data_IF_787154786601
#
_entry.id   IF_787154786601
#
_cell.length_a   1.000
_cell.length_b   1.000
_cell.length_c   1.000
_cell.angle_alpha   90.00
_cell.angle_beta   90.00
_cell.angle_gamma   90.00
#
_symmetry.space_group_name_H-M   'P 1'
#
loop_
_entity.id
_entity.type
_entity.pdbx_description
1 polymer ?
#
# COMPACT_ATOMS: atom_id res chain seq x y z
N UNK A 1 6.27 19.47 34.95
CA UNK A 1 8.03 20.03 33.93
C UNK A 1 8.14 18.78 33.09
N UNK A 2 7.63 18.67 32.39
CA UNK A 2 8.47 19.20 31.03
C UNK A 2 9.17 18.49 30.38
N UNK A 3 9.45 17.63 29.07
CA UNK A 3 8.30 18.06 27.99
C UNK A 3 8.13 17.18 26.96
N UNK A 4 7.23 17.14 26.14
CA UNK A 4 7.39 16.76 25.12
C UNK A 4 8.07 18.12 23.81
N UNK A 5 8.44 17.70 23.12
CA UNK A 5 9.36 18.29 22.19
C UNK A 5 8.93 18.05 21.07
N UNK A 6 8.01 19.02 20.20
CA UNK A 6 7.79 18.68 18.72
C UNK A 6 8.64 19.72 18.17
N UNK A 7 9.32 19.52 17.26
CA UNK A 7 9.51 20.11 15.73
C UNK A 7 10.36 19.05 14.79
N UNK A 8 10.35 19.29 13.72
CA UNK A 8 10.39 18.31 12.55
C UNK A 8 9.14 18.30 11.34
N UNK A 9 9.27 19.35 10.30
CA UNK A 9 8.62 19.32 9.58
C UNK A 9 9.03 18.68 8.62
N UNK A 10 7.82 17.56 8.04
CA UNK A 10 7.96 16.76 7.09
C UNK A 10 6.83 15.43 7.18
N UNK A 11 5.53 15.64 6.82
CA UNK A 11 4.64 14.92 6.90
C UNK A 11 4.45 13.65 5.95
N UNK A 12 5.91 12.66 6.25
CA UNK A 12 5.68 11.66 5.34
C UNK A 12 4.66 10.78 5.82
N UNK A 13 3.62 10.31 4.86
CA UNK A 13 2.61 9.60 4.62
C UNK A 13 2.83 8.37 5.41
N UNK A 14 1.79 8.09 6.09
CA UNK A 14 2.24 6.90 6.71
C UNK A 14 1.23 5.39 6.02
N UNK A 15 3.11 4.68 5.33
CA UNK A 15 2.24 3.63 4.66
C UNK A 15 2.97 2.72 5.68
N UNK A 16 1.56 1.61 5.38
CA UNK A 16 2.31 0.41 6.48
C UNK A 16 2.22 -0.77 5.04
N UNK A 17 3.14 -1.69 5.02
CA UNK A 17 3.09 -2.43 4.29
C UNK A 17 2.55 -4.18 5.36
N UNK A 18 1.69 -4.61 5.17
CA UNK A 18 1.28 -5.74 5.88
C UNK A 18 2.37 -6.71 5.93
N UNK A 19 3.22 -7.10 6.93
CA UNK A 19 3.93 -8.53 6.77
C UNK A 19 2.83 -10.17 6.45
N UNK A 20 3.31 -10.44 5.41
CA UNK A 20 2.50 -11.54 4.94
C UNK A 20 3.55 -12.27 4.20
N UNK A 21 4.08 -13.89 4.69
CA UNK A 21 4.85 -14.80 4.52
C UNK A 21 4.91 -15.16 3.15
N UNK A 22 3.97 -14.76 2.23
CA UNK A 22 4.23 -15.09 0.92
C UNK A 22 4.23 -14.12 -0.43
N UNK A 23 5.56 -14.04 -1.26
CA UNK A 23 5.77 -12.89 -1.97
C UNK A 23 4.67 -13.34 -3.23
N UNK A 24 4.02 -14.45 -3.70
CA UNK A 24 3.31 -14.97 -4.51
C UNK A 24 1.66 -14.18 -4.44
N UNK A 25 1.76 -13.81 -3.14
CA UNK A 25 0.44 -13.19 -2.64
C UNK A 25 -0.10 -12.35 -3.42
N UNK A 26 -1.78 -12.22 -4.19
CA UNK A 26 -2.29 -10.75 -4.64
C UNK A 26 -2.72 -9.72 -3.97
N UNK A 27 -1.92 -8.37 -3.96
CA UNK A 27 -1.57 -7.20 -3.37
C UNK A 27 -3.70 -6.43 -3.63
N UNK A 28 -3.27 -6.35 -2.04
CA UNK A 28 -4.37 -4.78 -1.95
C UNK A 28 -4.53 -3.74 -1.30
N UNK A 29 -4.77 -2.87 -1.88
CA UNK A 29 -4.56 -1.51 -1.44
C UNK A 29 -5.75 -0.53 -0.54
N UNK A 30 -5.15 -0.51 0.66
CA UNK A 30 -6.58 -0.16 1.32
C UNK A 30 -5.96 1.54 1.74
N UNK A 31 -7.11 2.33 1.46
CA UNK A 31 -7.25 3.83 1.69
C UNK A 31 -7.90 4.24 2.37
N UNK A 32 -8.06 4.85 3.52
CA UNK A 32 -8.85 5.00 4.73
C UNK A 32 -8.01 6.40 5.73
N UNK A 33 -8.45 7.36 6.18
CA UNK A 33 -7.67 8.02 7.12
C UNK A 33 -8.21 7.78 8.63
N UNK A 34 -8.72 6.84 8.65
CA UNK A 34 -9.15 6.41 10.04
C UNK A 34 -8.86 4.79 10.20
N UNK A 35 -7.57 4.83 11.06
CA UNK A 35 -6.69 3.45 11.71
C UNK A 35 -7.55 2.70 11.74
N UNK A 36 -8.63 2.13 12.52
CA UNK A 36 -9.80 1.13 12.82
C UNK A 36 -10.21 0.88 11.76
N UNK A 37 -10.57 1.45 10.71
CA UNK A 37 -11.32 1.32 9.74
C UNK A 37 -10.40 0.41 8.73
N UNK A 38 -9.09 0.87 8.64
CA UNK A 38 -7.50 0.14 8.49
C UNK A 38 -7.51 -1.00 8.46
N UNK A 39 -7.41 -0.88 9.99
CA UNK A 39 -6.91 -2.76 11.10
C UNK A 39 -7.83 -3.62 10.46
N UNK A 40 -9.33 -3.11 10.89
CA UNK A 40 -10.46 -4.32 10.24
C UNK A 40 -10.57 -4.63 8.78
N UNK A 41 -10.36 -3.78 8.00
CA UNK A 41 -10.45 -3.86 6.57
C UNK A 41 -8.92 -4.83 5.98
N UNK A 42 -7.59 -4.86 6.88
CA UNK A 42 -6.74 -5.58 6.83
C UNK A 42 -7.04 -6.94 6.87
N UNK A 43 -7.38 -7.08 8.00
CA UNK A 43 -7.81 -8.73 8.81
C UNK A 43 -8.82 -8.87 8.07
N UNK A 44 -9.88 -8.75 7.84
CA UNK A 44 -10.81 -9.06 6.45
C UNK A 44 -9.99 -9.27 5.10
N UNK A 45 -8.91 -8.72 4.50
CA UNK A 45 -8.24 -9.13 2.74
C UNK A 45 -7.42 -9.94 3.79
N UNK A 46 -6.27 -10.35 4.59
CA UNK A 46 -5.39 -11.23 5.08
C UNK A 46 -6.31 -12.45 4.92
N UNK A 47 -7.47 -12.87 5.55
CA UNK A 47 -7.26 -14.09 5.69
C UNK A 47 -8.31 -14.48 4.71
N UNK A 48 -8.17 -13.41 3.26
CA UNK A 48 -8.54 -14.28 1.98
C UNK A 48 -7.76 -14.35 1.48
N UNK A 49 -6.19 -14.36 2.02
CA UNK A 49 -4.69 -14.11 1.20
C UNK A 49 -4.25 -13.35 0.80
N UNK A 50 -4.96 -12.08 0.54
CA UNK A 50 -4.27 -10.60 0.16
C UNK A 50 -3.09 -10.40 0.75
N UNK A 51 -1.60 -9.90 0.19
CA UNK A 51 -0.69 -8.90 1.17
C UNK A 51 -1.44 -7.44 1.23
N UNK A 52 -1.83 -7.11 2.23
CA UNK A 52 -2.15 -5.80 2.31
C UNK A 52 -0.90 -4.43 2.43
N UNK A 53 -1.27 -3.56 1.80
CA UNK A 53 -0.67 -2.41 2.03
C UNK A 53 -1.62 -0.98 2.16
N UNK A 54 -1.50 -0.58 3.36
CA UNK A 54 -2.49 0.74 3.70
C UNK A 54 -1.76 2.24 3.65
N UNK A 55 -2.57 2.92 3.22
CA UNK A 55 -2.02 4.17 3.10
C UNK A 55 -3.51 4.95 3.10
N UNK A 56 -3.44 6.38 3.92
CA UNK A 56 -4.32 7.48 4.60
C UNK A 56 -4.33 8.65 3.49
N UNK A 57 -3.74 8.28 2.28
CA UNK A 57 -3.59 9.97 2.11
C UNK A 57 -3.67 9.87 0.14
N UNK A 58 -4.07 10.50 -0.96
CA UNK A 58 -4.89 10.29 -2.01
C UNK A 58 -3.39 10.45 -2.58
N UNK A 59 -2.60 11.08 -2.62
CA UNK A 59 -1.16 11.05 -3.72
C UNK A 59 -0.59 9.97 -3.68
N UNK A 60 0.18 9.77 -2.33
CA UNK A 60 0.39 8.54 -1.89
C UNK A 60 0.06 7.09 -2.58
N UNK A 61 -1.67 7.20 -2.30
CA UNK A 61 -2.24 5.89 -2.93
C UNK A 61 -2.18 5.82 -4.60
N UNK A 62 -2.09 6.78 -4.91
CA UNK A 62 -1.98 7.29 -6.48
C UNK A 62 -0.37 6.19 -7.17
N UNK A 63 0.65 6.93 -5.97
CA UNK A 63 2.07 6.41 -5.87
C UNK A 63 1.70 4.73 -5.76
N UNK A 64 1.39 4.27 -5.10
CA UNK A 64 1.85 3.05 -4.41
C UNK A 64 0.49 1.90 -5.32
N UNK A 65 -0.22 2.53 -6.12
CA UNK A 65 -1.42 1.85 -7.13
C UNK A 65 0.02 1.29 -8.51
N UNK A 66 0.63 2.53 -8.95
CA UNK A 66 1.12 2.57 -9.93
C UNK A 66 2.75 1.50 -9.48
N UNK A 67 3.26 1.77 -8.55
CA UNK A 67 4.56 0.65 -8.29
C UNK A 67 4.13 -0.09 -8.13
N UNK A 68 2.92 -1.04 -6.58
CA UNK A 68 2.81 -2.06 -6.01
C UNK A 68 1.88 -2.89 -6.96
N UNK A 69 1.06 -2.09 -7.80
CA UNK A 69 0.37 -2.40 -8.91
C UNK A 69 -1.00 -3.77 -8.23
N UNK A 70 -1.54 -3.48 -7.15
CA UNK A 70 -2.53 -4.29 -6.59
C UNK A 70 -3.95 -4.12 -7.63
N UNK A 71 -4.07 -5.84 -7.21
CA UNK A 71 -4.82 -5.95 -8.11
C UNK A 71 -6.89 -5.81 -7.42
N UNK A 72 -6.92 -5.31 -6.27
CA UNK A 72 -7.42 -4.59 -5.52
C UNK A 72 -7.48 -3.55 -4.81
N UNK A 73 -8.31 -2.41 -5.17
CA UNK A 73 -8.32 -1.07 -4.09
C UNK A 73 -9.34 -1.31 -3.51
N UNK A 74 -9.40 -0.72 -2.02
CA UNK A 74 -10.52 -0.50 -1.15
C UNK A 74 -10.02 1.09 -1.05
N UNK A 75 -10.88 2.42 -1.94
CA UNK A 75 -11.00 3.79 -1.42
C UNK A 75 -11.94 4.35 -0.59
N UNK A 76 -11.69 5.10 0.43
CA UNK A 76 -12.56 6.18 1.08
C UNK A 76 -12.99 7.69 0.10
N UNK A 77 -13.76 7.76 0.06
CA UNK A 77 -14.21 9.41 -0.71
C UNK A 77 -13.45 10.74 0.38
N UNK A 78 -13.27 10.59 1.38
CA UNK A 78 -12.65 11.70 2.37
C UNK A 78 -11.28 10.83 2.26
N UNK A 79 -10.58 11.56 1.89
CA UNK A 79 -8.98 11.24 2.75
C UNK A 79 -8.03 12.37 1.89
N UNK A 80 -7.00 12.92 2.93
CA UNK A 80 -5.99 13.89 2.33
C UNK A 80 -5.47 14.11 0.74
N UNK A 81 -4.75 15.04 1.05
CA UNK A 81 -4.17 15.73 -0.65
C UNK A 81 -5.43 15.81 -1.85
N UNK A 82 -5.79 14.35 -2.23
CA UNK A 82 -6.23 14.49 -3.32
C UNK A 82 -7.93 13.30 -3.13
N UNK A 83 -8.94 14.11 -3.44
CA UNK A 83 -10.14 13.54 -3.45
C UNK A 83 -10.77 11.60 -3.97
N UNK A 84 -10.84 10.93 -3.07
CA UNK A 84 -10.70 9.47 -2.90
C UNK A 84 -11.15 9.54 -4.81
N UNK A 85 -12.58 9.83 -5.20
CA UNK A 85 -12.83 10.17 -6.44
C UNK A 85 -11.62 10.33 -7.70
N UNK A 86 -11.15 11.35 -7.26
CA UNK A 86 -10.11 12.23 -8.32
C UNK A 86 -8.71 10.75 -8.26
N UNK A 87 -8.80 10.30 -7.15
CA UNK A 87 -7.38 9.21 -7.03
C UNK A 87 -7.75 8.17 -7.89
N UNK A 88 -9.23 7.51 -7.89
CA UNK A 88 -9.84 6.68 -8.52
C UNK A 88 -9.25 6.48 -9.63
N UNK A 89 -9.81 7.70 -10.09
CA UNK A 89 -9.66 8.08 -11.73
C UNK A 89 -8.53 8.07 -12.18
N UNK A 90 -7.44 8.45 -11.54
CA UNK A 90 -6.12 8.92 -11.93
C UNK A 90 -5.29 7.14 -12.05
N UNK A 91 -5.60 6.19 -10.60
CA UNK A 91 -5.20 4.53 -10.82
C UNK A 91 -6.26 4.33 -11.77
N UNK A 92 -7.42 4.48 -12.50
CA UNK A 92 -8.03 3.73 -13.92
C UNK A 92 -7.18 4.11 -14.97
N UNK A 93 -6.38 5.70 -15.29
CA UNK A 93 -5.71 5.97 -16.10
C UNK A 93 -4.66 5.01 -16.11
N UNK A 94 -3.99 5.06 -15.23
CA UNK A 94 -2.76 3.98 -15.15
C UNK A 94 -3.03 2.62 -15.28
N UNK A 95 -3.67 2.51 -14.91
CA UNK A 95 -4.30 1.13 -15.38
C UNK A 95 -5.86 0.20 -14.39
N UNK A 96 -5.99 -0.48 -16.39
CA UNK A 96 -7.73 -0.63 -16.07
C UNK A 96 -8.14 -1.78 -15.73
N UNK A 97 -7.11 -2.67 -15.24
CA UNK A 97 -7.19 -4.54 -14.46
C UNK A 97 -7.30 -4.25 -12.79
N UNK A 98 -7.56 -2.59 -12.35
CA UNK A 98 -7.73 -3.21 -10.90
C UNK A 98 -9.25 -2.93 -10.57
N UNK A 99 -9.72 -4.07 -9.56
CA UNK A 99 -10.80 -3.70 -8.80
C UNK A 99 -10.93 -2.58 -8.20
N UNK A 100 -11.92 -1.93 -8.03
CA UNK A 100 -11.88 -0.84 -7.37
C UNK A 100 -13.22 -0.67 -6.23
N UNK A 101 -13.14 -0.50 -5.28
CA UNK A 101 -14.00 -0.40 -4.07
C UNK A 101 -14.43 0.83 -3.51
N UNK A 102 -15.36 1.69 -3.35
CA UNK A 102 -15.42 2.67 -2.57
C UNK A 102 -16.15 2.36 -1.07
N UNK A 103 -15.55 3.60 -0.27
CA UNK A 103 -15.74 3.12 0.93
C UNK A 103 -16.26 4.67 1.65
N UNK A 104 -17.75 4.53 2.00
CA UNK A 104 -18.43 6.16 2.24
C UNK A 104 -19.17 5.90 3.50
N UNK A 105 -19.67 6.88 4.35
CA UNK A 105 -20.47 7.08 5.26
C UNK A 105 -21.97 6.94 4.87
N UNK A 106 -23.01 6.68 5.42
CA UNK A 106 -23.94 6.29 4.64
C UNK A 106 -24.66 8.00 4.15
N UNK A 107 -24.34 8.92 4.56
CA UNK A 107 -24.61 10.75 4.56
C UNK A 107 -23.77 10.95 2.89
N UNK A 108 -23.10 9.96 2.36
CA UNK A 108 -22.89 10.18 1.11
C UNK A 108 -22.59 9.28 -0.04
N UNK A 109 -23.83 8.38 0.71
CA UNK A 109 -24.29 6.79 -0.15
C UNK A 109 -24.40 7.63 -1.86
N UNK A 110 -24.95 8.67 -1.90
CA UNK A 110 -25.10 8.75 -3.40
C UNK A 110 -24.01 9.34 -4.07
N UNK A 111 -23.25 9.94 -3.44
CA UNK A 111 -21.85 10.62 -3.82
C UNK A 111 -20.90 9.37 -4.29
N UNK A 112 -21.26 8.26 -3.53
CA UNK A 112 -20.04 7.41 -3.47
C UNK A 112 -20.76 7.02 -4.49
N UNK A 113 -21.77 6.65 -5.51
CA UNK A 113 -22.10 5.66 -6.63
C UNK A 113 -21.71 6.70 -7.47
N UNK A 114 -22.09 8.04 -7.45
CA UNK A 114 -21.69 8.78 -8.72
C UNK A 114 -19.89 8.40 -9.11
N UNK A 115 -19.37 8.05 -7.51
CA UNK A 115 -17.49 8.21 -8.19
C UNK A 115 -17.85 6.98 -8.40
N UNK A 116 -18.24 5.78 -7.93
CA UNK A 116 -18.23 4.49 -8.64
C UNK A 116 -18.44 4.36 -9.89
N UNK A 117 -19.68 4.83 -10.38
CA UNK A 117 -20.21 4.90 -11.97
C UNK A 117 -19.23 5.50 -12.95
N UNK A 118 -18.06 6.61 -12.10
CA UNK A 118 -17.56 7.43 -12.85
C UNK A 118 -16.06 6.64 -13.00
N UNK A 119 -15.37 6.26 -11.67
CA UNK A 119 -14.19 5.35 -11.91
C UNK A 119 -14.28 3.75 -12.15
N UNK A 120 -15.27 3.52 -12.93
CA UNK A 120 -15.78 1.86 -13.43
C UNK A 120 -15.53 1.27 -11.75
N UNK A 121 -15.65 1.59 -10.70
CA UNK A 121 -15.97 1.09 -9.56
C UNK A 121 -16.58 -0.54 -9.44
N UNK A 122 -16.08 -1.66 -8.77
CA UNK A 122 -17.28 -3.01 -9.15
C UNK A 122 -18.44 -2.76 -7.97
N UNK A 123 -18.08 -1.96 -6.44
CA UNK A 123 -18.57 -2.05 -5.51
C UNK A 123 -18.63 -0.82 -5.11
N UNK A 124 -19.87 -0.52 -4.10
CA UNK A 124 -19.56 0.86 -2.83
C UNK A 124 -20.07 -0.04 -1.72
N UNK A 125 -19.77 0.12 -0.59
CA UNK A 125 -19.79 -0.33 0.68
C UNK A 125 -20.06 0.91 1.74
N UNK A 126 -20.74 0.75 2.47
CA UNK A 126 -21.42 1.87 3.62
C UNK A 126 -20.07 1.87 4.79
N UNK A 127 -20.47 2.46 5.31
CA UNK A 127 -19.13 2.63 6.77
C UNK A 127 -19.67 2.76 7.86
N UNK A 128 -19.50 2.18 8.96
CA UNK A 128 -18.32 0.70 8.99
C UNK A 128 -18.34 -0.38 8.39
N UNK A 129 -17.52 -0.54 7.16
CA UNK A 129 -16.97 -1.84 6.29
C UNK A 129 -17.39 -3.07 7.41
N UNK A 130 -18.06 -3.84 7.60
CA UNK A 130 -18.46 -5.48 8.16
C UNK A 130 -17.22 -6.32 7.18
N UNK A 131 -17.29 -7.47 7.94
CA UNK A 131 -17.05 -8.70 6.92
C UNK A 131 -17.72 -8.87 6.13
N UNK A 132 -19.39 -9.11 6.48
CA UNK A 132 -20.57 -9.60 6.05
C UNK A 132 -20.63 -9.06 4.61
N UNK A 133 -20.45 -7.13 4.90
CA UNK A 133 -20.48 -6.27 4.05
C UNK A 133 -19.99 -6.80 2.72
N UNK A 134 -18.46 -7.24 3.07
CA UNK A 134 -17.53 -7.34 1.71
C UNK A 134 -18.04 -8.77 1.03
N UNK A 135 -18.70 -9.72 1.94
CA UNK A 135 -18.45 -11.09 1.56
C UNK A 135 -20.31 -10.72 0.28
N UNK A 136 -21.02 -9.80 1.03
CA UNK A 136 -21.85 -9.88 0.08
C UNK A 136 -21.81 -9.34 -1.10
N UNK A 137 -20.66 -8.52 -1.59
CA UNK A 137 -19.98 -7.37 -2.73
C UNK A 137 -19.24 -8.77 -3.61
N UNK A 138 -18.85 -9.98 -2.94
CA UNK A 138 -17.89 -10.62 -3.56
C UNK A 138 -17.30 -10.82 -4.36
N UNK A 139 -18.46 -11.54 -4.82
CA UNK A 139 -18.60 -12.21 -6.39
C UNK A 139 -18.95 -10.89 -7.39
N UNK A 140 -19.09 -9.70 -7.20
CA UNK A 140 -19.25 -8.92 -7.94
C UNK A 140 -17.44 -8.27 -8.05
N UNK A 141 -17.11 -8.37 -6.82
CA UNK A 141 -15.71 -7.89 -7.13
C UNK A 141 -14.75 -8.55 -7.86
N UNK A 142 -15.12 -10.20 -8.32
CA UNK A 142 -14.24 -11.36 -8.93
C UNK A 142 -14.85 -10.90 -10.18
N UNK A 143 -16.07 -10.40 -10.64
CA UNK A 143 -16.92 -9.96 -12.05
C UNK A 143 -15.67 -9.47 -12.86
N UNK A 144 -16.81 -9.00 -13.74
CA UNK A 144 -16.25 -7.96 -14.84
C UNK A 144 -15.81 -6.58 -13.89
N UNK A 145 -14.79 -6.13 -14.75
CA UNK A 145 -15.05 -4.26 -14.29
C UNK A 145 -15.34 -3.53 -14.85
N UNK A 146 -16.46 -2.29 -14.71
CA UNK A 146 -17.26 -1.83 -15.36
C UNK A 146 -16.08 -0.80 -16.13
N UNK A 147 -16.77 -0.22 -16.68
CA UNK A 147 -16.24 1.17 -17.46
C UNK A 147 -16.20 2.07 -16.81
N UNK A 148 -15.09 3.08 -17.16
CA UNK A 148 -14.68 4.21 -16.50
C UNK A 148 -15.26 5.59 -16.86
N UNK A 149 -16.55 5.85 -17.23
CA UNK A 149 -16.97 7.01 -18.34
C UNK A 149 -16.33 8.14 -17.52
N UNK A 150 -15.95 8.41 -16.40
CA UNK A 150 -15.27 9.38 -15.80
C UNK A 150 -13.75 10.15 -16.44
N UNK A 151 -13.27 9.10 -17.14
CA UNK A 151 -11.71 9.55 -17.69
C UNK A 151 -11.85 9.92 -18.26
N UNK A 152 -13.05 10.39 -19.46
CA UNK A 152 -13.44 11.16 -20.47
C UNK A 152 -13.26 12.92 -19.92
N UNK A 153 -13.90 12.93 -18.91
CA UNK A 153 -13.87 13.96 -17.96
C UNK A 153 -12.71 14.51 -17.35
N UNK A 154 -12.34 14.14 -17.03
CA UNK A 154 -10.62 13.93 -16.49
C UNK A 154 -9.72 14.36 -17.51
N UNK A 155 -9.50 14.10 -18.51
CA UNK A 155 -8.95 14.63 -19.66
C UNK A 155 -9.28 16.32 -20.27
N UNK A 156 -10.34 16.65 -19.63
CA UNK A 156 -10.99 18.17 -20.37
C UNK A 156 -10.53 18.98 -18.93
N UNK A 157 -10.04 18.49 -17.77
CA UNK A 157 -10.30 18.92 -16.34
C UNK A 157 -8.57 19.48 -16.86
N UNK A 158 -7.55 18.78 -17.20
CA UNK A 158 -6.38 18.92 -17.12
C UNK A 158 -5.95 18.26 -18.93
N UNK A 159 -6.30 19.18 -19.66
CA UNK A 159 -5.71 18.64 -21.15
C UNK A 159 -4.72 18.76 -20.64
N UNK A 160 -3.32 17.42 -21.12
CA UNK A 160 -2.51 17.40 -21.19
C UNK A 160 -1.92 18.37 -21.49
N UNK A 161 -0.82 18.90 -20.66
CA UNK A 161 -0.01 20.06 -20.81
C UNK A 161 0.78 19.85 -22.33
N UNK A 162 -0.02 20.00 -23.30
CA UNK A 162 0.43 20.26 -24.57
C UNK A 162 0.49 21.66 -25.00
N UNK A 163 1.60 21.87 -24.09
CA UNK A 163 3.00 23.07 -24.21
C UNK A 163 4.05 22.18 -23.58
N UNK A 164 4.64 22.00 -24.05
CA UNK A 164 6.25 22.18 -23.63
C UNK A 164 6.23 23.90 -23.45
N UNK A 165 5.95 24.35 -22.20
CA UNK A 165 6.04 25.92 -22.68
C UNK A 165 7.91 25.74 -22.60
N UNK A 166 7.93 26.45 -23.77
CA UNK A 166 9.28 27.04 -23.75
C UNK A 166 9.46 28.10 -23.11
N UNK A 167 10.21 27.75 -22.02
CA UNK A 167 10.12 29.05 -21.24
C UNK A 167 11.26 29.67 -21.52
N UNK A 168 10.98 31.13 -22.07
CA UNK A 168 11.83 31.75 -22.53
C UNK A 168 12.31 32.06 -21.54
N UNK A 169 13.36 31.45 -20.92
CA UNK A 169 14.15 32.15 -19.60
C UNK A 169 15.05 32.94 -19.46
N UNK A 170 14.91 34.27 -20.92
CA UNK A 170 14.54 35.47 -20.64
C UNK A 170 16.15 35.84 -19.91
N UNK A 171 17.55 35.37 -20.43
CA UNK A 171 18.53 35.59 -19.56
C UNK A 171 18.92 35.63 -18.69
N UNK A 172 17.95 34.99 -17.76
CA UNK A 172 18.04 35.06 -16.08
C UNK A 172 19.96 34.32 -15.96
N UNK A 173 20.36 35.24 -15.01
CA UNK A 173 21.82 34.74 -14.82
C UNK A 173 21.55 33.27 -13.67
N UNK A 174 22.39 32.62 -14.89
CA UNK A 174 22.65 31.20 -14.12
C UNK A 174 22.62 31.23 -13.09
N UNK A 175 22.52 30.69 -11.82
CA UNK A 175 22.94 30.76 -10.41
C UNK A 175 24.07 30.07 -10.46
N UNK A 176 25.17 30.63 -9.67
CA UNK A 176 26.52 30.24 -9.71
C UNK A 176 26.79 28.73 -9.43
N UNK A 177 27.81 28.04 -10.74
CA UNK A 177 27.54 26.45 -10.09
C UNK A 177 27.99 26.59 -8.02
N UNK A 178 27.27 25.32 -7.70
CA UNK A 178 27.64 25.24 -6.59
C UNK A 178 28.82 24.85 -6.36
N UNK A 179 29.74 25.82 -5.38
CA UNK A 179 30.99 25.34 -4.41
C UNK A 179 31.04 24.08 -4.50
N UNK A 180 31.67 23.00 -5.08
CA UNK A 180 31.89 21.94 -5.13
C UNK A 180 30.66 21.25 -4.03
N UNK A 181 29.59 20.51 -4.69
CA UNK A 181 29.19 19.63 -4.14
C UNK A 181 30.20 18.54 -2.71
N UNK A 182 29.76 18.82 -1.78
CA UNK A 182 30.87 18.30 -0.55
C UNK A 182 30.72 16.47 -1.11
N UNK A 183 32.00 15.95 -1.37
CA UNK A 183 31.91 15.06 -2.01
C UNK A 183 31.26 14.07 -1.19
N UNK A 184 30.35 13.52 -1.73
CA UNK A 184 29.56 11.75 -1.04
C UNK A 184 30.19 10.88 -0.51
N UNK A 185 30.07 11.29 1.15
CA UNK A 185 30.59 9.98 1.79
C UNK A 185 30.86 9.13 1.42
N UNK A 186 31.38 8.07 1.94
CA UNK A 186 31.39 6.83 1.26
C UNK A 186 30.48 6.25 1.44
N UNK A 187 29.48 4.95 0.56
CA UNK A 187 28.47 5.11 0.83
C UNK A 187 28.51 3.91 2.28
N UNK A 188 27.35 3.64 2.47
CA UNK A 188 26.91 2.95 3.90
C UNK A 188 27.31 1.34 3.50
N UNK A 189 28.70 1.24 4.41
CA UNK A 189 28.49 0.19 4.40
C UNK A 189 28.03 -1.38 4.63
N UNK A 190 27.48 -1.75 3.78
CA UNK A 190 26.03 -2.58 3.96
C UNK A 190 26.66 -3.50 5.36
N UNK A 191 25.94 -3.80 6.25
CA UNK A 191 25.69 -4.44 8.00
C UNK A 191 25.25 -5.65 7.15
N UNK A 192 26.31 -6.53 6.99
CA UNK A 192 26.19 -7.73 7.17
C UNK A 192 25.54 -8.61 8.19
N UNK A 193 23.99 -8.51 8.14
CA UNK A 193 23.35 -9.50 9.15
C UNK A 193 23.99 -10.47 9.64
N UNK A 194 24.10 -10.33 11.25
CA UNK A 194 25.54 -11.52 11.46
C UNK A 194 25.43 -12.61 11.47
N UNK A 195 26.55 -13.51 11.82
CA UNK A 195 26.37 -14.42 12.40
C UNK A 195 25.95 -14.93 13.00
N UNK A 196 25.29 -14.06 13.92
CA UNK A 196 24.58 -15.35 15.04
C UNK A 196 23.49 -15.79 14.78
N UNK A 197 22.84 -16.02 13.17
CA UNK A 197 21.65 -16.91 13.26
C UNK A 197 22.12 -18.55 12.87
N UNK A 198 23.85 -18.64 12.17
CA UNK A 198 24.46 -19.58 12.13
C UNK A 198 24.89 -20.05 13.45
N UNK A 199 24.89 -19.33 14.12
CA UNK A 199 25.50 -20.23 15.86
C UNK A 199 23.95 -20.39 16.40
N UNK A 200 23.19 -19.72 16.51
CA UNK A 200 21.70 -20.27 16.91
C UNK A 200 21.13 -21.36 16.04
N UNK A 201 21.26 -21.96 14.64
CA UNK A 201 21.21 -22.83 13.89
C UNK A 201 22.04 -24.50 14.46
N UNK A 202 23.15 -23.82 14.86
CA UNK A 202 24.09 -24.73 15.12
C UNK A 202 23.41 -25.37 16.65
N UNK A 203 23.43 -24.56 17.37
CA UNK A 203 23.10 -25.02 19.32
C UNK A 203 21.78 -26.06 18.73
N UNK A 204 20.57 -25.37 17.97
CA UNK A 204 19.75 -26.04 18.09
C UNK A 204 19.86 -27.85 17.32
N UNK A 205 21.20 -27.46 16.02
CA UNK A 205 21.08 -29.15 15.47
C UNK A 205 22.20 -29.76 16.19
N UNK A 206 22.57 -29.61 17.46
CA UNK A 206 23.50 -30.36 18.41
C UNK A 206 22.13 -30.90 19.36
N UNK A 207 21.64 -29.77 19.92
CA UNK A 207 20.13 -30.40 20.79
C UNK A 207 19.62 -31.45 20.06
N UNK A 208 19.31 -31.52 18.97
CA UNK A 208 18.19 -32.23 18.12
C UNK A 208 18.76 -33.70 18.48
N UNK A 209 20.24 -33.18 17.87
CA UNK A 209 20.83 -34.98 17.79
C UNK A 209 21.33 -35.62 19.08
N UNK A 210 21.62 -34.71 20.38
CA UNK A 210 21.33 -35.33 21.31
C UNK A 210 19.97 -35.86 21.80
N UNK A 211 18.95 -35.12 21.73
CA UNK A 211 17.61 -35.47 21.88
C UNK A 211 17.05 -37.08 21.39
N UNK A 212 17.45 -37.36 19.75
CA UNK A 212 17.45 -38.41 19.08
C UNK A 212 18.70 -39.33 19.34
N UNK A 213 19.69 -39.51 19.98
CA UNK A 213 20.70 -40.01 20.33
C UNK A 213 20.09 -40.70 21.85
N UNK A 214 19.56 -39.84 22.67
CA UNK A 214 19.13 -40.03 23.95
C UNK A 214 17.87 -41.14 23.65
N UNK A 215 16.88 -40.62 23.03
CA UNK A 215 15.73 -41.56 22.34
C UNK A 215 16.11 -42.84 21.98
N UNK A 216 17.11 -43.21 21.18
CA UNK A 216 17.22 -44.35 20.63
C UNK A 216 18.10 -45.01 21.57
N UNK A 217 18.65 -44.48 22.57
CA UNK A 217 19.70 -45.31 23.63
C UNK A 217 18.56 -45.69 24.67
N UNK A 218 17.17 -44.98 24.80
CA UNK A 218 16.16 -45.56 25.87
C UNK A 218 15.68 -46.84 25.70
N UNK A 219 15.11 -46.70 24.33
CA UNK A 219 14.68 -47.50 23.09
C UNK A 219 15.32 -48.88 22.88
N UNK A 220 17.00 -49.05 23.50
CA UNK A 220 18.08 -49.90 22.99
C UNK A 220 18.41 -50.34 21.54
N UNK A 221 18.12 -49.59 20.76
CA UNK A 221 18.75 -49.51 19.58
C UNK A 221 20.15 -49.02 19.22
N UNK A 222 21.01 -48.33 20.28
CA UNK A 222 21.98 -48.08 20.20
C UNK A 222 23.40 -49.18 21.53
N UNK A 223 23.72 -49.84 21.36
CA UNK A 223 24.74 -50.21 22.62
C UNK A 223 26.27 -49.49 22.58
N UNK A 224 26.46 -49.23 24.21
CA UNK A 224 27.66 -49.12 24.60
C UNK A 224 28.99 -48.54 23.61
#
# INVERSE_FOLDING_TARGET
>A
MSGCRLDGVGGEPMVRVGEVTDDEAPVALLVDNNQMSLHRMNGILRQRGYRVIECEDGDAAVDLFVTEKPDLVFISLDIPTLDGHVAALEMRESRNDARIIFTAPRSQAELARDAAFSAGAVAVLEKPVSRSAVEAVWEAIEGEIPEAPGLADLDKLYPELEEEVEIDLGGLPLPPPPSALPALGPPPKRRRKGRGLLFLAMLLFVGALGAIGYGLYTMGYLPF
#
